data_IF_253997863794
#
_entry.id   IF_253997863794
#
_cell.length_a   1.000
_cell.length_b   1.000
_cell.length_c   1.000
_cell.angle_alpha   90.00
_cell.angle_beta   90.00
_cell.angle_gamma   90.00
#
_symmetry.space_group_name_H-M   'P 1'
#
loop_
_entity.id
_entity.type
_entity.pdbx_description
1 polymer ?
#
# COMPACT_ATOMS: atom_id res chain seq x y z
N UNK A 1 -9.91 20.39 5.68
CA UNK A 1 -8.99 18.85 5.46
C UNK A 1 -8.47 19.30 3.97
N UNK A 2 -7.09 19.45 4.36
CA UNK A 2 -6.41 19.20 3.05
C UNK A 2 -6.05 17.46 2.45
N UNK A 3 -6.95 17.36 1.37
CA UNK A 3 -6.38 16.10 0.98
C UNK A 3 -5.14 15.96 0.11
N UNK A 4 -4.73 16.88 0.53
CA UNK A 4 -2.92 16.85 -0.62
C UNK A 4 -1.98 16.06 0.12
N UNK A 5 -2.20 15.54 1.84
CA UNK A 5 -1.48 14.81 2.38
C UNK A 5 -1.06 13.39 1.92
N UNK A 6 -2.19 12.98 1.49
CA UNK A 6 -2.81 11.22 1.99
C UNK A 6 -2.17 10.80 0.77
N UNK A 7 -0.68 9.71 0.70
CA UNK A 7 -0.70 9.17 -0.38
C UNK A 7 -0.96 7.32 0.42
N UNK A 8 -1.02 6.59 -1.24
CA UNK A 8 -0.65 5.20 -1.36
C UNK A 8 0.43 4.77 -0.51
N UNK A 9 0.68 3.79 -0.66
CA UNK A 9 2.12 3.11 0.31
C UNK A 9 1.36 1.62 -0.54
N UNK A 10 2.69 1.30 -0.78
CA UNK A 10 2.49 0.23 -1.40
C UNK A 10 3.32 -1.17 -1.15
N UNK A 11 2.63 -2.52 -1.14
CA UNK A 11 3.37 -3.59 -0.77
C UNK A 11 4.36 -3.63 -1.87
N UNK A 12 5.54 -4.67 -1.53
CA UNK A 12 6.00 -5.06 -2.14
C UNK A 12 5.91 -6.00 -3.39
N UNK A 13 6.64 -6.01 -4.40
CA UNK A 13 5.78 -7.34 -5.32
C UNK A 13 6.51 -8.42 -4.75
N UNK A 14 6.04 -9.72 -5.27
CA UNK A 14 6.66 -11.15 -5.16
C UNK A 14 8.51 -11.09 -5.45
N UNK A 15 8.72 -10.74 -6.59
CA UNK A 15 9.92 -11.17 -6.47
C UNK A 15 10.88 -10.47 -6.00
N UNK A 16 10.31 -9.17 -5.41
CA UNK A 16 11.60 -8.33 -4.15
C UNK A 16 11.22 -8.99 -2.70
N UNK A 17 10.31 -9.54 -2.75
CA UNK A 17 9.93 -10.17 -1.66
C UNK A 17 9.93 -11.52 -1.17
N UNK A 18 10.38 -13.23 -1.85
CA UNK A 18 10.19 -14.51 -1.59
C UNK A 18 9.70 -15.38 -0.20
N UNK A 19 9.06 -14.08 0.84
CA UNK A 19 9.20 -14.83 2.36
C UNK A 19 8.06 -13.96 3.14
N UNK A 20 6.98 -14.24 3.81
CA UNK A 20 6.54 -13.55 4.75
C UNK A 20 5.27 -12.97 4.18
N UNK A 21 4.71 -12.04 5.15
CA UNK A 21 2.87 -11.48 4.99
C UNK A 21 4.04 -9.78 4.53
N UNK A 22 3.25 -9.92 2.88
CA UNK A 22 3.64 -8.42 2.47
C UNK A 22 2.65 -7.15 3.24
N UNK A 23 3.28 -6.09 3.26
CA UNK A 23 2.35 -5.60 3.99
C UNK A 23 2.20 -3.82 3.77
N UNK A 24 1.36 -3.17 3.08
CA UNK A 24 1.34 -1.57 2.83
C UNK A 24 1.02 -1.41 4.43
N UNK A 25 1.93 -0.60 5.28
CA UNK A 25 1.39 0.01 6.69
C UNK A 25 1.25 1.54 6.40
N UNK A 26 0.76 2.08 6.98
CA UNK A 26 0.67 3.66 7.48
C UNK A 26 1.86 3.81 8.23
N UNK A 27 2.38 5.24 8.13
CA UNK A 27 3.52 5.68 8.50
C UNK A 27 2.80 6.25 10.16
N UNK A 28 3.34 5.69 11.44
CA UNK A 28 2.84 6.41 12.46
C UNK A 28 2.21 7.97 12.36
N UNK A 29 1.22 8.14 13.05
CA UNK A 29 0.62 9.27 13.02
C UNK A 29 -0.45 9.80 11.94
N UNK A 30 -0.77 8.31 10.77
CA UNK A 30 -1.49 8.24 9.86
C UNK A 30 -2.59 7.30 10.02
N UNK A 31 -3.91 7.44 9.29
CA UNK A 31 -4.44 6.47 9.20
C UNK A 31 -4.92 5.53 8.02
N UNK A 32 -5.23 4.22 7.77
CA UNK A 32 -5.88 4.14 6.46
C UNK A 32 -7.17 4.18 6.21
N UNK A 33 -7.52 4.85 5.28
CA UNK A 33 -8.27 5.52 4.81
C UNK A 33 -9.33 4.51 4.12
N UNK A 34 -8.79 4.06 2.82
CA UNK A 34 -9.04 3.41 1.98
C UNK A 34 -7.93 2.08 1.44
N UNK A 35 -8.67 0.91 1.52
CA UNK A 35 -7.27 0.25 0.15
C UNK A 35 -7.82 0.10 -0.66
N UNK A 36 -6.93 -0.41 -2.18
CA UNK A 36 -7.04 -1.12 -3.30
C UNK A 36 -6.33 -2.52 -3.40
N UNK A 37 -6.99 -3.21 -4.34
CA UNK A 37 -6.33 -4.84 -5.11
C UNK A 37 -5.48 -3.63 -6.10
N UNK A 38 -4.09 -3.98 -6.29
CA UNK A 38 -3.40 -3.91 -7.54
C UNK A 38 -2.89 -4.89 -8.02
N UNK A 39 -2.85 -5.52 -9.57
CA UNK A 39 -2.43 -5.97 -10.00
C UNK A 39 -1.43 -5.33 -11.03
N UNK A 40 -0.48 -5.84 -11.76
CA UNK A 40 0.36 -5.59 -12.78
C UNK A 40 0.42 -6.84 -13.79
N UNK A 41 -0.07 -6.67 -14.67
CA UNK A 41 -0.01 -8.22 -16.00
C UNK A 41 1.26 -8.47 -16.25
N UNK A 42 2.15 -7.75 -15.97
CA UNK A 42 3.63 -8.28 -16.00
C UNK A 42 4.18 -9.57 -15.37
N UNK A 43 3.91 -9.48 -14.27
CA UNK A 43 3.70 -11.37 -13.64
C UNK A 43 2.85 -11.58 -12.84
N UNK A 44 2.41 -12.81 -13.08
CA UNK A 44 1.20 -13.63 -11.79
C UNK A 44 1.65 -13.55 -10.44
N UNK A 45 2.64 -12.44 -10.19
CA UNK A 45 2.92 -12.40 -8.75
C UNK A 45 3.12 -11.34 -8.00
N UNK A 46 2.70 -10.56 -9.29
CA UNK A 46 2.67 -8.72 -8.64
C UNK A 46 1.38 -8.11 -8.45
N UNK A 47 0.65 -9.18 -8.15
CA UNK A 47 -0.89 -8.52 -7.01
C UNK A 47 -0.75 -8.33 -5.13
N UNK A 48 -1.00 -7.35 -5.42
CA UNK A 48 -1.16 -6.71 -4.05
C UNK A 48 -2.41 -5.96 -3.49
N UNK A 49 -2.07 -5.80 -2.24
CA UNK A 49 -2.94 -4.71 -1.55
C UNK A 49 -2.50 -3.68 -1.21
N UNK A 50 -2.74 -2.17 -1.60
CA UNK A 50 -1.80 -1.22 -1.61
C UNK A 50 -2.78 -0.36 -0.37
N UNK A 51 -2.28 0.47 0.96
CA UNK A 51 -3.64 1.52 1.52
C UNK A 51 -3.17 2.60 1.43
N UNK A 52 -4.14 3.60 1.21
CA UNK A 52 -4.15 5.12 0.98
C UNK A 52 -4.48 5.04 2.27
N UNK A 53 -3.41 6.12 2.58
CA UNK A 53 -2.67 6.73 4.34
C UNK A 53 -3.17 8.00 3.89
N UNK A 54 -3.40 8.58 5.34
CA UNK A 54 -3.71 9.87 5.54
C UNK A 54 -3.48 10.21 6.69
N UNK A 55 -2.76 12.05 6.76
CA UNK A 55 -2.38 12.01 8.44
C UNK A 55 -3.91 12.23 9.02
N UNK A 56 -3.50 12.05 10.63
CA UNK A 56 -4.84 12.65 11.57
C UNK A 56 -5.31 14.04 11.30
N UNK A 57 -4.15 14.96 10.73
CA UNK A 57 -4.62 16.34 10.84
C UNK A 57 -4.29 17.14 9.31
#
# INVERSE_FOLDING_TARGET
MNNSSCKWVSAPNANDNIGGYKTASCPAGWIVQSVRWFQIPSYVDDEHVDAFCCPFS
#
